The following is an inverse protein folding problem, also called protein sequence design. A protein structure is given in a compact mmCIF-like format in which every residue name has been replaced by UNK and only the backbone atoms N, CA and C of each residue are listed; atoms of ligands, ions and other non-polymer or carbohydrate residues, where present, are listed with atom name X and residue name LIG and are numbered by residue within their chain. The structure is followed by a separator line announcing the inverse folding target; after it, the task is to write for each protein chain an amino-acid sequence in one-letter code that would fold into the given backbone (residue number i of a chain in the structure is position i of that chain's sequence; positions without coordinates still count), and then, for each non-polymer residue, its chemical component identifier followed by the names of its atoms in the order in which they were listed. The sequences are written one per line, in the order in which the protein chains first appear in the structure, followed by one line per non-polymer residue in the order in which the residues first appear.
data_IF_498512406588
#
_entry.id   IF_498512406588
#
_cell.length_a   1.000
_cell.length_b   1.000
_cell.length_c   1.000
_cell.angle_alpha   90.00
_cell.angle_beta   90.00
_cell.angle_gamma   90.00
#
_symmetry.space_group_name_H-M   'P 1'
#
loop_
_entity.id
_entity.type
_entity.pdbx_description
1 polymer ?
#
# COMPACT_ATOMS: atom_id res chain seq x y z
N UNK A 1 34.24 -17.47 40.24
CA UNK A 1 33.90 -16.05 39.13
C UNK A 1 33.64 -16.78 37.57
N UNK A 2 32.33 -17.33 37.41
CA UNK A 2 31.96 -18.06 36.07
C UNK A 2 31.99 -16.99 35.20
N UNK A 3 32.35 -17.60 34.07
CA UNK A 3 32.17 -17.19 32.93
C UNK A 3 30.75 -16.67 32.18
N UNK A 4 30.32 -15.82 32.13
CA UNK A 4 29.03 -15.28 31.59
C UNK A 4 29.22 -15.47 30.22
N UNK A 5 29.15 -16.44 29.50
CA UNK A 5 29.00 -16.74 28.26
C UNK A 5 28.21 -15.74 27.55
N UNK A 6 28.29 -14.94 26.67
CA UNK A 6 27.96 -14.47 25.98
C UNK A 6 27.65 -15.12 24.75
N UNK A 7 26.06 -15.82 25.51
CA UNK A 7 25.39 -16.90 24.15
C UNK A 7 24.21 -16.14 23.46
N UNK A 8 24.01 -14.51 23.70
CA UNK A 8 22.93 -13.87 22.80
C UNK A 8 23.81 -13.77 21.29
N UNK A 9 24.80 -13.41 21.16
CA UNK A 9 25.28 -12.92 20.14
C UNK A 9 25.42 -13.89 18.77
N UNK A 10 25.41 -15.36 19.32
CA UNK A 10 25.56 -16.09 18.21
C UNK A 10 24.27 -16.68 17.85
N UNK A 11 23.14 -16.48 18.82
CA UNK A 11 21.81 -17.21 18.49
C UNK A 11 21.15 -16.08 17.31
N UNK A 12 21.20 -14.46 16.75
CA UNK A 12 20.92 -13.97 16.01
C UNK A 12 21.26 -14.31 14.60
N UNK A 13 22.50 -14.76 14.46
CA UNK A 13 23.10 -14.78 12.79
C UNK A 13 22.16 -15.67 12.25
N UNK A 14 22.05 -15.51 11.17
CA UNK A 14 21.39 -15.80 9.65
C UNK A 14 21.96 -17.43 9.52
N UNK A 15 21.58 -18.19 9.62
CA UNK A 15 21.69 -19.65 9.45
C UNK A 15 21.73 -20.88 8.12
N UNK A 16 20.06 -19.63 7.49
CA UNK A 16 19.99 -20.65 6.02
C UNK A 16 18.38 -19.48 5.82
N UNK A 17 18.67 -18.80 4.25
CA UNK A 17 17.42 -18.40 3.68
C UNK A 17 17.09 -19.50 2.55
N UNK A 18 15.75 -19.66 2.70
CA UNK A 18 15.00 -20.36 1.66
C UNK A 18 14.21 -19.33 0.89
N UNK A 19 13.78 -19.91 -0.17
CA UNK A 19 13.03 -19.21 -1.12
C UNK A 19 11.80 -20.22 -2.17
N UNK A 20 10.94 -19.53 -2.01
CA UNK A 20 10.05 -20.20 -2.91
C UNK A 20 8.86 -19.12 -3.76
N UNK A 21 8.08 -19.90 -5.28
CA UNK A 21 7.60 -19.28 -5.41
C UNK A 21 5.86 -19.85 -4.61
N UNK A 22 5.32 -18.56 -4.33
CA UNK A 22 3.64 -18.73 -4.54
C UNK A 22 3.15 -17.99 -5.02
N UNK A 23 1.61 -18.49 -4.91
CA UNK A 23 0.75 -17.88 -5.72
C UNK A 23 -0.14 -16.60 -4.70
N UNK A 24 -0.27 -15.32 -5.88
CA UNK A 24 -0.75 -14.07 -4.95
C UNK A 24 -2.69 -14.02 -5.40
N UNK A 25 -3.03 -13.15 -4.78
CA UNK A 25 -4.73 -13.19 -4.70
C UNK A 25 -4.99 -12.81 -6.12
N UNK A 26 -4.04 -12.92 -7.16
CA UNK A 26 -4.93 -12.79 -8.80
C UNK A 26 -4.58 -14.25 -9.36
N UNK A 27 -3.75 -15.09 -8.82
CA UNK A 27 -2.84 -16.43 -8.92
C UNK A 27 -2.24 -16.17 -9.77
N UNK A 28 -1.23 -15.43 -9.37
CA UNK A 28 0.10 -15.11 -10.62
C UNK A 28 0.91 -15.74 -9.35
N UNK A 29 1.98 -16.17 -9.65
CA UNK A 29 3.27 -16.05 -8.73
C UNK A 29 4.10 -15.09 -8.48
N UNK A 30 4.55 -14.77 -7.07
CA UNK A 30 4.78 -13.77 -6.52
C UNK A 30 5.67 -14.97 -5.46
N UNK A 31 6.93 -13.78 -4.97
CA UNK A 31 8.65 -14.77 -4.28
C UNK A 31 8.00 -15.02 -2.55
N UNK A 32 8.00 -15.50 -1.37
CA UNK A 32 8.32 -15.74 -0.32
C UNK A 32 9.72 -16.40 -0.20
N UNK A 33 10.04 -15.54 0.80
CA UNK A 33 11.40 -15.94 1.84
C UNK A 33 10.90 -16.46 2.99
N UNK A 34 12.42 -17.38 3.44
CA UNK A 34 12.22 -17.64 5.01
C UNK A 34 13.45 -17.66 5.26
N UNK A 35 13.90 -17.05 6.31
CA UNK A 35 15.06 -16.92 6.93
C UNK A 35 15.04 -17.46 8.50
N UNK A 36 16.41 -18.16 8.86
CA UNK A 36 15.98 -18.86 9.51
C UNK A 36 17.74 -18.95 10.50
N UNK A 37 16.83 -18.30 11.64
CA UNK A 37 18.42 -17.81 12.79
C UNK A 37 19.11 -19.32 13.65
N UNK A 38 20.63 -18.94 13.93
CA UNK A 38 20.73 -20.04 14.68
C UNK A 38 20.43 -20.56 16.23
N UNK A 39 19.53 -19.43 16.82
CA UNK A 39 18.91 -19.39 17.60
C UNK A 39 17.41 -20.88 17.52
N UNK A 40 17.21 -21.27 15.85
CA UNK A 40 15.99 -21.94 15.24
C UNK A 40 14.83 -20.39 15.51
N UNK A 41 14.83 -19.54 15.40
CA UNK A 41 13.46 -18.90 15.06
C UNK A 41 13.78 -18.55 13.62
N UNK A 42 12.92 -18.34 13.07
CA UNK A 42 12.11 -18.31 11.42
C UNK A 42 11.19 -16.87 11.41
N UNK A 43 11.61 -16.32 10.59
CA UNK A 43 10.95 -15.62 10.24
C UNK A 43 10.33 -15.66 8.08
N UNK A 44 9.16 -15.98 7.93
CA UNK A 44 8.75 -15.93 7.13
C UNK A 44 8.06 -14.83 6.53
N UNK A 45 8.36 -13.95 4.89
CA UNK A 45 7.53 -12.86 4.02
C UNK A 45 6.97 -13.38 2.80
N UNK A 46 6.01 -12.96 2.09
CA UNK A 46 5.35 -13.08 1.16
C UNK A 46 5.19 -11.48 0.16
N UNK A 47 5.87 -11.55 -0.62
CA UNK A 47 5.94 -9.88 -1.59
C UNK A 47 4.76 -9.97 -2.24
N UNK A 48 3.61 -8.56 -1.73
CA UNK A 48 3.20 -8.28 -2.76
C UNK A 48 3.35 -7.64 -4.46
N UNK A 49 2.70 -7.61 -4.80
CA UNK A 49 2.47 -7.13 -6.89
C UNK A 49 1.81 -6.60 -7.04
N UNK A 50 1.94 -5.17 -7.83
CA UNK A 50 0.92 -4.27 -8.51
C UNK A 50 0.40 -4.74 -9.64
N UNK A 51 -0.81 -4.02 -9.63
CA UNK A 51 -1.92 -4.00 -11.33
C UNK A 51 -1.04 -3.25 -11.95
N UNK A 52 -1.00 -2.15 -11.69
CA UNK A 52 -0.40 -1.07 -12.46
C UNK A 52 0.88 -0.28 -11.37
N UNK A 53 2.12 -0.07 -12.20
CA UNK A 53 2.84 0.20 -11.43
C UNK A 53 3.64 1.77 -12.29
N UNK A 54 4.00 2.50 -10.82
CA UNK A 54 4.67 4.11 -11.36
C UNK A 54 5.86 3.44 -12.61
N UNK A 55 6.18 4.74 -13.36
CA UNK A 55 7.51 4.45 -14.19
C UNK A 55 8.65 4.72 -12.94
N UNK A 56 8.90 4.75 -12.19
CA UNK A 56 9.77 5.55 -11.18
C UNK A 56 9.72 3.73 -9.92
N UNK A 57 9.25 2.85 -10.27
CA UNK A 57 9.03 1.74 -9.29
C UNK A 57 10.13 0.72 -9.17
N UNK A 58 10.90 0.23 -8.44
CA UNK A 58 11.75 -0.60 -8.42
C UNK A 58 11.76 -2.33 -9.17
N UNK A 59 11.95 -2.31 -9.55
CA UNK A 59 11.97 -3.82 -10.51
C UNK A 59 10.89 -4.91 -9.85
N UNK A 60 9.94 -5.21 -10.34
CA UNK A 60 9.70 -6.88 -9.74
C UNK A 60 10.19 -7.79 -11.06
N UNK A 61 10.91 -8.45 -11.08
CA UNK A 61 12.09 -8.95 -11.67
C UNK A 61 10.69 -10.32 -12.17
N UNK A 62 10.45 -10.89 -13.36
CA UNK A 62 9.61 -11.65 -14.24
C UNK A 62 10.40 -12.60 -14.67
N UNK A 63 9.89 -13.75 -15.31
CA UNK A 63 10.93 -14.66 -16.24
C UNK A 63 10.54 -14.27 -17.47
N UNK A 64 9.37 -14.15 -17.80
CA UNK A 64 8.76 -13.43 -19.74
C UNK A 64 9.44 -15.06 -19.93
N UNK A 65 9.47 -15.79 -19.49
CA UNK A 65 8.94 -17.68 -20.10
C UNK A 65 7.35 -17.54 -20.45
N UNK A 66 7.05 -19.11 -20.89
CA UNK A 66 5.71 -19.27 -21.40
C UNK A 66 5.02 -19.63 -20.26
N UNK A 67 5.51 -19.52 -19.01
CA UNK A 67 5.26 -20.70 -18.06
C UNK A 67 4.72 -19.22 -17.10
N UNK A 68 3.13 -19.55 -16.19
CA UNK A 68 2.47 -18.34 -15.84
C UNK A 68 2.44 -17.36 -17.02
N UNK A 69 2.12 -17.58 -18.54
CA UNK A 69 2.06 -16.48 -19.08
C UNK A 69 3.13 -15.71 -19.39
N UNK A 70 4.41 -15.36 -18.93
CA UNK A 70 5.43 -15.09 -18.62
C UNK A 70 5.82 -13.93 -16.81
N UNK A 71 4.76 -14.65 -16.14
CA UNK A 71 4.64 -13.70 -14.71
C UNK A 71 5.62 -14.66 -13.84
N UNK A 72 5.98 -15.66 -14.23
CA UNK A 72 7.25 -16.54 -13.29
C UNK A 72 8.37 -16.06 -12.79
N UNK A 73 8.07 -16.04 -11.44
CA UNK A 73 9.49 -15.59 -10.58
C UNK A 73 10.43 -16.79 -9.95
N UNK A 74 10.87 -17.33 -11.01
CA UNK A 74 11.86 -18.40 -10.70
C UNK A 74 13.37 -17.67 -10.65
N UNK A 75 13.30 -17.00 -11.84
CA UNK A 75 14.86 -16.13 -11.82
C UNK A 75 14.88 -15.02 -9.84
N UNK A 76 14.12 -14.34 -9.52
CA UNK A 76 13.97 -13.84 -8.50
C UNK A 76 14.31 -14.87 -6.76
N UNK A 77 13.54 -15.85 -7.26
CA UNK A 77 13.86 -17.34 -6.32
C UNK A 77 15.31 -17.73 -6.04
N UNK A 78 15.84 -17.79 -7.57
CA UNK A 78 17.43 -18.47 -7.65
C UNK A 78 18.62 -17.20 -7.08
N UNK A 79 18.63 -15.79 -7.36
CA UNK A 79 18.83 -14.93 -6.95
C UNK A 79 18.94 -14.68 -5.13
N UNK A 80 17.55 -15.35 -5.03
CA UNK A 80 18.12 -14.98 -3.25
C UNK A 80 18.45 -16.58 -2.81
N UNK A 81 18.70 -17.83 -3.67
CA UNK A 81 18.83 -19.23 -3.34
C UNK A 81 20.65 -19.17 -3.49
N UNK A 82 20.89 -18.40 -5.09
CA UNK A 82 22.54 -18.46 -5.33
C UNK A 82 23.53 -17.09 -4.94
N UNK A 83 22.35 -16.10 -4.36
CA UNK A 83 23.93 -14.55 -4.79
C UNK A 83 23.04 -14.14 -2.65
N UNK A 84 21.69 -14.09 -2.46
CA UNK A 84 21.15 -12.93 -1.25
C UNK A 84 21.76 -14.37 -0.18
N UNK A 85 21.23 -15.54 -0.32
CA UNK A 85 21.29 -16.54 0.98
C UNK A 85 22.97 -16.98 0.95
N UNK A 86 23.76 -17.05 0.20
CA UNK A 86 25.36 -17.43 0.79
C UNK A 86 25.96 -16.09 1.06
N UNK A 87 25.39 -14.71 0.32
CA UNK A 87 26.10 -13.56 1.29
C UNK A 87 25.91 -13.34 2.68
N UNK A 88 24.32 -13.27 2.69
CA UNK A 88 23.90 -12.98 4.03
C UNK A 88 24.33 -13.98 5.06
N UNK A 89 24.60 -15.32 4.93
CA UNK A 89 25.09 -16.47 6.22
C UNK A 89 26.00 -15.93 6.62
N UNK A 90 25.76 -16.20 8.12
CA UNK A 90 26.16 -15.67 9.52
C UNK A 90 25.80 -14.22 9.89
N UNK A 91 25.33 -13.44 8.73
CA UNK A 91 25.18 -12.47 9.51
C UNK A 91 24.14 -11.91 10.78
N UNK A 92 24.29 -11.00 11.25
CA UNK A 92 23.39 -10.98 12.39
C UNK A 92 22.08 -10.27 12.06
N UNK A 93 20.75 -11.20 12.14
CA UNK A 93 19.60 -10.41 12.00
C UNK A 93 18.78 -9.12 12.49
N UNK A 94 19.66 -8.62 13.58
CA UNK A 94 19.40 -7.54 14.03
C UNK A 94 19.78 -6.53 13.75
N UNK A 95 20.98 -6.36 12.96
CA UNK A 95 21.61 -5.60 11.72
C UNK A 95 20.93 -5.03 10.16
N UNK A 96 19.31 -4.94 10.50
CA UNK A 96 18.55 -4.85 9.49
C UNK A 96 19.10 -3.81 8.55
N UNK A 97 20.04 -2.67 8.45
CA UNK A 97 20.18 -1.86 7.67
C UNK A 97 21.57 -2.37 6.89
N UNK A 98 22.32 -3.03 7.84
CA UNK A 98 23.14 -3.62 7.01
C UNK A 98 23.48 -4.72 5.80
N UNK A 99 22.19 -5.94 6.55
CA UNK A 99 21.58 -6.75 5.45
C UNK A 99 20.89 -6.03 4.39
N UNK A 100 20.02 -4.66 4.53
CA UNK A 100 19.25 -4.21 3.07
C UNK A 100 20.22 -3.65 2.59
N UNK A 101 21.27 -2.88 2.85
CA UNK A 101 22.41 -1.90 2.22
C UNK A 101 23.72 -3.42 1.94
N UNK A 102 23.97 -4.28 2.10
CA UNK A 102 24.58 -5.34 1.30
C UNK A 102 23.62 -6.08 0.19
N UNK A 103 22.48 -6.03 0.20
CA UNK A 103 21.82 -6.43 -0.99
C UNK A 103 21.18 -5.45 -2.26
N UNK A 104 21.54 -4.22 -1.59
CA UNK A 104 21.26 -3.10 -2.84
C UNK A 104 22.77 -3.17 -3.09
N UNK A 105 23.78 -2.97 -2.58
CA UNK A 105 24.98 -3.15 -3.17
C UNK A 105 25.63 -4.89 -4.42
N UNK A 106 24.86 -5.86 -3.70
CA UNK A 106 25.00 -6.53 -4.74
C UNK A 106 24.19 -6.31 -5.95
N UNK A 107 23.07 -5.78 -5.75
CA UNK A 107 22.45 -5.80 -7.04
C UNK A 107 22.82 -4.82 -7.93
N UNK A 108 23.58 -3.58 -7.36
CA UNK A 108 23.94 -2.81 -8.25
C UNK A 108 23.79 -1.65 -8.98
N UNK A 109 22.17 -1.83 -9.39
CA UNK A 109 21.04 -1.27 -10.53
C UNK A 109 20.64 0.17 -9.08
N UNK A 110 19.94 1.05 -9.84
CA UNK A 110 19.22 1.95 -9.25
C UNK A 110 18.00 1.47 -9.02
N UNK A 111 17.26 0.77 -9.55
CA UNK A 111 16.26 0.18 -9.46
C UNK A 111 16.03 -1.54 -9.07
N UNK A 112 17.38 -1.73 -8.81
CA UNK A 112 17.18 -3.46 -8.17
C UNK A 112 17.11 -3.93 -9.12
N UNK A 113 16.57 -3.96 -10.73
CA UNK A 113 16.56 -5.00 -11.75
C UNK A 113 17.81 -6.16 -11.92
N UNK A 114 18.35 -6.09 -11.06
CA UNK A 114 19.66 -7.89 -11.32
C UNK A 114 19.54 -8.96 -10.40
N UNK A 115 19.08 -8.67 -8.98
CA UNK A 115 18.60 -9.63 -8.59
C UNK A 115 16.64 -9.59 -8.02
N UNK A 116 16.20 -8.79 -8.69
CA UNK A 116 14.95 -8.08 -8.44
C UNK A 116 14.54 -7.91 -7.20
N UNK A 117 13.37 -6.29 -7.19
CA UNK A 117 12.97 -5.81 -5.62
C UNK A 117 12.47 -6.86 -5.00
N UNK A 118 11.28 -7.41 -5.48
CA UNK A 118 10.47 -9.03 -5.00
C UNK A 118 12.11 -9.94 -4.43
N UNK A 119 12.47 -10.51 -5.06
CA UNK A 119 13.76 -11.39 -4.22
C UNK A 119 14.10 -10.30 -3.03
N UNK A 120 14.56 -9.14 -3.23
CA UNK A 120 15.47 -8.26 -2.24
C UNK A 120 14.32 -8.22 -0.91
N UNK A 121 13.08 -7.49 -1.22
CA UNK A 121 11.94 -7.37 -0.16
C UNK A 121 11.51 -8.68 0.23
N UNK A 122 11.69 -9.63 -0.15
CA UNK A 122 11.20 -11.14 0.16
C UNK A 122 12.45 -11.41 1.80
N UNK A 123 13.61 -11.08 1.16
CA UNK A 123 14.48 -11.53 2.52
C UNK A 123 14.07 -10.30 3.52
N UNK A 124 14.49 -8.73 2.85
CA UNK A 124 14.63 -7.88 4.04
C UNK A 124 13.26 -7.86 5.07
N UNK A 125 12.05 -8.76 4.44
CA UNK A 125 10.62 -8.70 5.76
C UNK A 125 11.01 -9.74 6.27
N UNK A 126 11.72 -10.86 5.64
CA UNK A 126 11.89 -12.12 6.37
C UNK A 126 13.05 -12.06 7.46
N UNK A 127 13.62 -11.51 7.41
CA UNK A 127 15.12 -11.14 8.29
C UNK A 127 14.75 -10.31 9.64
N UNK A 128 13.57 -9.03 9.38
CA UNK A 128 13.13 -8.67 10.20
C UNK A 128 11.77 -9.73 10.71
N UNK A 129 11.14 -10.17 10.35
CA UNK A 129 10.61 -11.51 11.26
C UNK A 129 11.27 -12.35 11.68
N UNK A 130 12.03 -12.90 11.75
CA UNK A 130 13.28 -13.72 12.15
C UNK A 130 13.63 -12.74 13.48
N UNK A 131 14.34 -12.04 13.29
CA UNK A 131 14.98 -10.93 14.17
C UNK A 131 13.83 -10.89 15.42
N UNK A 132 12.46 -10.43 14.83
CA UNK A 132 11.55 -9.99 15.75
C UNK A 132 11.21 -11.46 17.19
N UNK A 133 11.50 -12.64 16.33
CA UNK A 133 10.84 -13.56 16.69
C UNK A 133 11.86 -14.20 17.75
N UNK A 134 13.07 -14.43 17.16
CA UNK A 134 14.39 -14.09 18.27
C UNK A 134 14.46 -13.27 19.52
N UNK A 135 13.79 -12.28 19.12
CA UNK A 135 13.85 -11.37 20.40
C UNK A 135 12.78 -12.13 21.52
N UNK A 136 11.88 -12.77 20.57
CA UNK A 136 10.22 -12.88 21.72
C UNK A 136 9.27 -11.86 21.10
N UNK A 137 9.44 -10.73 20.07
CA UNK A 137 8.80 -10.08 19.89
C UNK A 137 7.92 -9.52 19.06
N UNK A 138 6.57 -9.36 19.28
CA UNK A 138 5.79 -9.02 17.86
C UNK A 138 6.33 -8.12 16.95
N UNK A 139 6.08 -8.31 15.84
CA UNK A 139 7.19 -7.40 14.85
C UNK A 139 6.56 -5.84 14.77
N UNK A 140 5.80 -5.50 15.46
CA UNK A 140 5.46 -4.35 15.48
C UNK A 140 5.93 -3.25 16.80
N UNK A 141 6.49 -4.27 17.55
CA UNK A 141 7.04 -3.97 19.03
C UNK A 141 8.52 -4.01 18.52
N UNK A 142 8.93 -4.90 17.65
CA UNK A 142 10.03 -4.66 17.21
C UNK A 142 10.84 -3.80 16.71
N UNK A 143 10.05 -3.39 15.30
CA UNK A 143 10.50 -2.21 14.38
C UNK A 143 10.23 -0.65 14.97
N UNK A 144 9.12 -0.40 16.14
CA UNK A 144 8.83 0.75 17.06
C UNK A 144 8.94 0.77 18.00
N UNK A 145 9.69 -0.26 18.91
CA UNK A 145 9.81 0.34 20.30
C UNK A 145 9.00 -0.23 20.89
N UNK A 146 8.54 0.90 22.47
CA UNK A 146 7.80 0.73 23.08
C UNK A 146 6.38 2.17 22.66
N UNK A 147 6.83 2.95 21.66
CA UNK A 147 6.21 4.11 21.42
C UNK A 147 4.90 3.37 20.38
N UNK A 148 5.52 2.24 19.52
CA UNK A 148 4.60 1.10 18.76
C UNK A 148 3.47 1.01 19.50
N UNK A 149 2.03 1.94 19.27
CA UNK A 149 0.86 2.14 20.35
C UNK A 149 -0.85 2.29 19.12
N UNK A 150 -0.64 3.01 18.42
CA UNK A 150 -1.44 4.04 17.44
C UNK A 150 -2.08 2.91 16.10
N UNK A 151 -3.19 2.08 16.59
CA UNK A 151 -3.91 1.88 15.79
C UNK A 151 -4.56 2.39 14.82
N UNK A 152 -4.31 1.94 13.25
CA UNK A 152 -4.99 2.87 12.34
C UNK A 152 -6.11 3.04 11.43
N UNK A 153 -6.16 4.07 11.15
CA UNK A 153 -8.02 4.63 10.29
C UNK A 153 -8.00 3.41 8.84
N UNK A 154 -8.53 2.79 8.77
CA UNK A 154 -8.67 2.10 7.43
C UNK A 154 -9.16 3.16 6.66
N UNK A 155 -8.60 3.07 5.47
CA UNK A 155 -8.85 3.30 4.22
C UNK A 155 -9.75 1.94 3.50
N UNK A 156 -11.40 1.73 3.48
CA UNK A 156 -11.73 0.77 2.85
C UNK A 156 -12.29 0.68 1.26
N UNK A 157 -11.62 0.72 0.39
CA UNK A 157 -11.85 0.22 -0.90
C UNK A 157 -13.45 -0.48 -1.27
N UNK A 158 -14.16 0.36 -1.35
CA UNK A 158 -15.72 -0.48 -1.05
C UNK A 158 -16.27 -0.14 -2.69
N UNK A 159 -16.02 0.59 -3.47
CA UNK A 159 -16.51 0.42 -5.27
C UNK A 159 -15.33 0.79 -5.90
N UNK A 160 -15.09 0.02 -6.83
CA UNK A 160 -13.63 0.27 -8.02
C UNK A 160 -14.45 1.10 -9.17
N UNK A 161 -13.73 1.90 -9.69
CA UNK A 161 -14.33 2.08 -11.23
C UNK A 161 -12.92 2.11 -12.15
N UNK A 162 -12.80 2.95 -12.66
CA UNK A 162 -11.54 3.28 -13.51
C UNK A 162 -11.09 1.57 -14.04
N UNK A 163 -10.34 1.52 -14.82
CA UNK A 163 -9.59 -0.02 -15.36
C UNK A 163 -9.84 -1.00 -14.29
N UNK A 164 -10.13 -1.08 -13.20
CA UNK A 164 -10.67 -1.89 -11.94
C UNK A 164 -11.95 -2.10 -11.80
N UNK A 165 -13.04 -1.56 -13.22
CA UNK A 165 -14.10 -1.71 -13.03
C UNK A 165 -14.54 -2.11 -14.86
N UNK A 166 -15.23 -2.41 -14.70
CA UNK A 166 -16.28 -2.30 -16.15
C UNK A 166 -17.22 -1.19 -16.07
N UNK A 167 -17.42 -0.28 -15.34
CA UNK A 167 -18.17 0.91 -15.88
C UNK A 167 -17.68 2.02 -16.23
N UNK A 168 -18.43 3.44 -16.21
CA UNK A 168 -18.33 4.61 -16.73
C UNK A 168 -17.73 5.77 -15.86
N UNK A 169 -17.00 5.28 -14.97
CA UNK A 169 -16.49 6.03 -13.89
C UNK A 169 -14.90 5.92 -13.96
N UNK A 170 -14.61 7.13 -13.80
CA UNK A 170 -13.05 7.54 -14.65
C UNK A 170 -11.85 7.50 -13.02
N UNK A 171 -12.33 7.84 -11.90
CA UNK A 171 -12.03 7.58 -10.75
C UNK A 171 -11.95 6.06 -9.97
N UNK A 172 -11.14 6.01 -10.00
CA UNK A 172 -10.47 4.32 -9.66
C UNK A 172 -10.87 3.60 -8.52
N UNK A 173 -10.34 4.30 -7.34
CA UNK A 173 -11.61 4.01 -6.06
C UNK A 173 -12.19 4.91 -5.39
N UNK A 174 -13.05 4.55 -4.34
CA UNK A 174 -13.75 5.21 -3.59
C UNK A 174 -13.69 4.25 -2.43
N UNK A 175 -13.24 4.91 -0.98
CA UNK A 175 -12.74 4.31 0.13
C UNK A 175 -14.13 5.24 1.34
N UNK A 176 -14.08 4.30 2.26
CA UNK A 176 -14.56 5.06 3.45
C UNK A 176 -13.52 4.76 4.41
N UNK A 177 -13.81 5.97 4.97
CA UNK A 177 -12.77 5.80 6.56
C UNK A 177 -13.78 6.23 7.75
N UNK A 178 -14.08 4.92 8.57
CA UNK A 178 -14.62 5.59 9.72
C UNK A 178 -13.71 6.02 11.22
N UNK A 179 -13.51 7.24 11.02
CA UNK A 179 -12.73 8.20 11.61
C UNK A 179 -13.95 8.22 12.86
N UNK A 180 -14.88 8.20 13.36
CA UNK A 180 -15.71 8.91 14.07
C UNK A 180 -15.73 7.94 15.56
N UNK A 181 -14.45 6.31 15.25
CA UNK A 181 -14.74 5.71 16.56
C UNK A 181 -13.61 5.63 17.11
N UNK A 182 -13.31 5.27 18.14
CA UNK A 182 -12.22 5.02 19.64
C UNK A 182 -11.40 3.89 19.18
N UNK A 183 -12.03 2.75 18.81
CA UNK A 183 -11.09 1.26 18.88
C UNK A 183 -11.01 1.44 17.87
N UNK A 184 -10.02 0.45 17.47
CA UNK A 184 -10.02 -0.38 16.26
C UNK A 184 -11.06 -1.82 15.86
N UNK A 185 -11.56 -2.21 16.85
CA UNK A 185 -12.89 -2.85 16.67
C UNK A 185 -14.10 -2.55 16.34
N UNK A 186 -14.27 -1.52 16.52
CA UNK A 186 -15.57 -0.28 16.16
C UNK A 186 -15.33 0.17 15.05
N UNK A 187 -14.22 0.52 14.85
CA UNK A 187 -14.20 1.07 13.62
C UNK A 187 -14.59 0.00 12.31
N UNK A 188 -13.82 -1.85 12.65
CA UNK A 188 -14.10 -2.19 11.45
C UNK A 188 -15.56 -3.11 11.62
N UNK A 189 -16.11 -3.03 12.78
CA UNK A 189 -17.25 -3.62 13.01
C UNK A 189 -18.66 -2.72 12.29
N UNK A 190 -18.13 -0.93 12.32
CA UNK A 190 -18.77 0.35 11.42
C UNK A 190 -18.25 -0.19 10.20
N UNK A 191 -17.77 -0.01 9.47
CA UNK A 191 -16.79 -0.19 8.56
C UNK A 191 -17.81 -1.43 7.32
N UNK A 192 -17.50 -2.89 8.28
CA UNK A 192 -18.19 -3.95 7.69
C UNK A 192 -19.75 -3.98 7.61
N UNK A 193 -20.06 -3.26 8.35
CA UNK A 193 -22.08 -2.66 8.43
C UNK A 193 -22.01 -2.18 7.14
N UNK A 194 -21.40 -0.72 7.05
CA UNK A 194 -21.51 0.10 5.58
C UNK A 194 -21.56 -0.56 4.25
N UNK A 195 -20.25 -1.57 4.45
CA UNK A 195 -19.92 -2.49 2.91
C UNK A 195 -21.25 -3.21 2.97
N UNK A 196 -21.95 -4.26 3.75
CA UNK A 196 -23.12 -5.03 3.83
C UNK A 196 -23.86 -4.23 3.39
N UNK A 197 -24.12 -3.00 4.23
CA UNK A 197 -25.19 -1.95 3.76
C UNK A 197 -25.41 -1.62 1.92
N UNK A 198 -24.09 -1.08 1.40
CA UNK A 198 -23.80 -1.00 0.62
C UNK A 198 -24.25 -2.30 -0.57
N UNK A 199 -23.92 -3.26 -0.05
CA UNK A 199 -24.15 -4.40 -0.66
C UNK A 199 -25.69 -4.33 -1.20
N UNK A 200 -26.36 -4.65 -0.15
CA UNK A 200 -27.97 -4.27 0.12
C UNK A 200 -28.41 -3.47 -0.98
N UNK A 201 -28.27 -2.40 -1.57
CA UNK A 201 -28.49 -1.01 -1.38
C UNK A 201 -28.39 -1.39 -3.47
N UNK A 202 -26.98 -1.52 -3.74
CA UNK A 202 -26.74 -2.41 -4.62
C UNK A 202 -27.31 -3.08 -5.57
N UNK A 203 -28.03 -4.36 -4.75
CA UNK A 203 -29.10 -5.22 -5.18
C UNK A 203 -30.08 -4.93 -5.36
N UNK A 204 -30.81 -4.19 -4.81
CA UNK A 204 -31.66 -3.46 -4.58
C UNK A 204 -32.29 -2.86 -6.19
N UNK A 205 -30.95 -2.34 -6.24
CA UNK A 205 -31.45 -1.67 -7.29
C UNK A 205 -30.91 -2.32 -8.93
N UNK A 206 -30.62 -3.35 -8.46
CA UNK A 206 -30.70 -4.65 -9.71
C UNK A 206 -28.19 -4.09 -10.37
N UNK A 207 -27.74 -3.61 -9.59
CA UNK A 207 -26.65 -3.58 -9.88
C UNK A 207 -25.39 -4.75 -9.19
N UNK A 208 -24.52 -5.33 -9.80
CA UNK A 208 -23.66 -6.21 -9.73
C UNK A 208 -23.21 -6.01 -8.28
N UNK A 209 -22.73 -7.19 -7.54
CA UNK A 209 -22.29 -6.73 -6.27
C UNK A 209 -21.31 -8.01 -6.06
N UNK A 210 -20.63 -8.10 -7.03
CA UNK A 210 -19.30 -8.59 -7.71
C UNK A 210 -18.01 -8.25 -7.48
N UNK A 211 -16.89 -8.48 -6.45
CA UNK A 211 -16.05 -7.66 -6.31
C UNK A 211 -14.80 -7.94 -7.29
N UNK A 212 -14.05 -6.36 -7.43
CA UNK A 212 -12.52 -6.60 -7.66
C UNK A 212 -11.81 -7.29 -7.05
N UNK A 213 -10.37 -7.10 -7.13
CA UNK A 213 -9.03 -7.89 -6.76
C UNK A 213 -8.77 -6.88 -5.26
N UNK A 214 -9.55 -5.78 -4.88
CA UNK A 214 -9.09 -5.18 -3.61
C UNK A 214 -10.03 -5.28 -2.90
N UNK A 215 -11.78 -6.21 -3.15
CA UNK A 215 -12.79 -6.63 -2.38
C UNK A 215 -14.42 -5.56 -2.34
N UNK A 216 -13.44 -4.61 -2.93
CA UNK A 216 -14.46 -3.52 -3.14
C UNK A 216 -15.20 -4.28 -4.35
N UNK A 217 -16.99 -3.63 -4.48
CA UNK A 217 -17.90 -4.16 -5.89
C UNK A 217 -17.67 -3.37 -6.99
N UNK A 218 -17.94 -3.72 -7.62
CA UNK A 218 -17.72 -3.29 -9.26
C UNK A 218 -19.17 -3.07 -10.22
N UNK A 219 -19.65 -1.79 -9.53
CA UNK A 219 -21.32 -1.69 -10.24
C UNK A 219 -21.14 -1.29 -11.36
N UNK A 220 -21.62 -1.15 -12.74
CA UNK A 220 -21.81 -0.62 -13.72
C UNK A 220 -22.21 0.84 -13.89
N UNK A 221 -21.81 1.78 -12.66
CA UNK A 221 -22.21 2.90 -12.58
C UNK A 221 -21.96 4.05 -13.91
N UNK A 222 -22.58 5.11 -14.10
CA UNK A 222 -22.64 5.79 -15.67
C UNK A 222 -21.26 7.19 -14.95
N UNK A 223 -21.00 7.60 -13.89
CA UNK A 223 -20.18 8.52 -13.41
C UNK A 223 -20.16 8.50 -12.16
N UNK A 224 -18.94 9.19 -11.80
CA UNK A 224 -17.78 8.90 -10.31
C UNK A 224 -19.19 9.99 -9.38
N UNK A 225 -20.01 10.60 -9.49
CA UNK A 225 -20.88 11.34 -8.45
C UNK A 225 -21.95 10.11 -7.87
N UNK A 226 -22.27 9.14 -8.47
CA UNK A 226 -22.97 8.38 -8.80
C UNK A 226 -22.62 7.41 -8.00
N UNK A 227 -21.24 6.77 -7.69
CA UNK A 227 -20.80 5.91 -6.58
C UNK A 227 -20.33 6.93 -5.10
N UNK A 228 -19.94 8.82 -5.20
CA UNK A 228 -20.61 9.11 -3.79
C UNK A 228 -21.77 8.78 -3.09
N UNK A 229 -22.55 9.16 -3.88
CA UNK A 229 -24.46 9.25 -3.67
C UNK A 229 -24.40 8.38 -3.27
N UNK A 230 -24.14 6.51 -3.69
CA UNK A 230 -24.60 5.24 -2.98
C UNK A 230 -23.54 5.13 -2.11
N UNK A 231 -22.09 5.84 -1.50
CA UNK A 231 -21.75 5.54 -0.30
C UNK A 231 -22.48 6.41 0.75
N UNK A 232 -22.63 7.63 0.84
CA UNK A 232 -23.58 8.73 1.54
C UNK A 232 -24.61 8.00 2.00
N UNK A 233 -25.53 7.44 0.99
CA UNK A 233 -26.89 6.55 1.21
C UNK A 233 -26.59 5.28 2.23
N UNK A 234 -25.49 4.28 2.07
CA UNK A 234 -24.84 3.50 2.66
C UNK A 234 -24.93 3.66 4.23
N UNK A 235 -23.73 4.97 4.52
CA UNK A 235 -23.29 5.44 5.49
C UNK A 235 -24.49 5.78 6.42
N UNK A 236 -25.71 6.71 5.59
CA UNK A 236 -26.51 6.78 6.43
C UNK A 236 -27.99 5.40 6.83
N UNK A 237 -27.80 4.51 6.09
CA UNK A 237 -29.01 3.98 5.81
C UNK A 237 -27.97 2.71 7.08
N UNK A 238 -26.92 2.56 6.92
CA UNK A 238 -26.29 2.18 8.42
C UNK A 238 -25.77 2.84 9.71
N UNK A 239 -27.04 3.60 9.93
CA UNK A 239 -27.19 4.15 11.16
C UNK A 239 -26.18 5.40 11.43
N UNK A 240 -25.04 6.01 10.49
CA UNK A 240 -23.96 6.57 10.66
C UNK A 240 -24.46 8.04 10.01
N UNK A 241 -23.26 8.98 10.47
CA UNK A 241 -23.24 10.30 9.55
C UNK A 241 -22.43 10.71 9.12
N UNK A 242 -22.62 10.78 7.77
CA UNK A 242 -21.12 11.24 6.68
C UNK A 242 -20.65 12.91 6.93
N UNK A 243 -19.49 12.91 7.16
CA UNK A 243 -18.46 13.45 7.94
C UNK A 243 -18.25 13.68 9.09
N UNK A 244 -18.59 13.09 9.73
CA UNK A 244 -18.46 12.91 11.51
C UNK A 244 -18.32 11.56 11.47
N UNK A 245 -19.11 10.57 11.51
CA UNK A 245 -18.38 9.19 11.55
C UNK A 245 -17.73 8.48 10.41
N UNK A 246 -17.72 8.72 9.19
CA UNK A 246 -17.05 8.44 8.39
C UNK A 246 -16.87 9.41 7.50
N UNK A 247 -15.77 9.56 6.86
CA UNK A 247 -15.24 10.47 5.89
C UNK A 247 -15.03 9.44 4.28
N UNK A 248 -14.98 9.79 3.01
CA UNK A 248 -14.53 9.65 1.90
C UNK A 248 -13.21 9.52 1.56
N UNK A 249 -12.34 8.61 1.04
CA UNK A 249 -10.79 8.94 -0.06
C UNK A 249 -11.17 8.42 -0.69
N UNK A 250 -10.81 9.10 -1.92
CA UNK A 250 -10.30 8.57 -3.46
C UNK A 250 -9.30 8.40 -3.84
N UNK A 251 -8.90 7.44 -4.80
CA UNK A 251 -8.10 7.28 -5.17
C UNK A 251 -8.51 7.46 -7.11
N UNK A 252 -8.04 8.76 -8.08
CA UNK A 252 -8.02 9.45 -9.00
C UNK A 252 -7.33 7.96 -10.01
N UNK A 253 -6.31 7.95 -9.68
CA UNK A 253 -5.11 7.35 -10.80
C UNK A 253 -4.87 8.20 -12.08
N UNK A 254 -5.15 9.57 -11.56
CA UNK A 254 -4.92 10.20 -12.68
C UNK A 254 -3.83 10.25 -13.78
N UNK A 255 -2.45 9.61 -13.80
CA UNK A 255 -1.65 9.20 -14.57
C UNK A 255 -2.18 8.39 -15.66
N UNK A 256 -3.46 7.55 -15.54
CA UNK A 256 -3.70 6.87 -16.19
C UNK A 256 -4.50 7.64 -17.78
N UNK A 257 -5.15 8.32 -17.55
CA UNK A 257 -6.20 9.85 -17.84
C UNK A 257 -5.57 10.45 -18.56
N UNK A 258 -3.65 10.91 -18.48
CA UNK A 258 -3.35 11.95 -19.02
C UNK A 258 -2.42 10.93 -20.01
N UNK A 259 -2.10 9.59 -19.85
CA UNK A 259 -1.75 8.50 -20.62
C UNK A 259 -2.56 8.62 -22.09
N UNK A 260 -3.78 7.97 -21.67
CA UNK A 260 -4.91 7.92 -22.62
C UNK A 260 -4.89 8.97 -23.39
N UNK A 261 -4.81 10.44 -22.81
CA UNK A 261 -5.15 11.76 -23.53
C UNK A 261 -3.48 11.82 -24.90
N UNK A 262 -2.61 11.55 -23.73
CA UNK A 262 -1.49 11.24 -24.42
C UNK A 262 -1.38 10.60 -26.15
N UNK A 263 -1.80 9.04 -25.89
CA UNK A 263 -2.49 8.25 -26.85
C UNK A 263 -3.17 9.13 -28.13
N UNK A 264 -4.36 9.70 -27.60
CA UNK A 264 -4.88 10.45 -28.70
C UNK A 264 -4.47 11.57 -29.30
N UNK A 265 -2.95 12.08 -28.87
CA UNK A 265 -2.33 13.18 -29.45
C UNK A 265 -2.70 14.40 -28.42
N UNK A 266 -3.41 14.11 -27.56
CA UNK A 266 -3.87 15.68 -26.51
C UNK A 266 -3.01 15.47 -25.43
N UNK A 267 -1.39 16.06 -25.66
CA UNK A 267 -0.60 16.37 -24.54
C UNK A 267 -0.99 17.41 -23.79
N UNK A 268 -1.00 17.06 -22.48
CA UNK A 268 -0.89 18.07 -21.03
C UNK A 268 -2.38 17.62 -20.70
N UNK A 269 -3.18 16.97 -21.46
CA UNK A 269 -4.60 16.78 -21.34
C UNK A 269 -4.78 15.31 -20.22
N UNK A 270 -6.16 15.46 -19.68
CA UNK A 270 -6.72 14.41 -18.52
C UNK A 270 -7.96 13.77 -19.74
N UNK A 271 -7.88 12.46 -20.22
CA UNK A 271 -9.20 12.34 -20.93
C UNK A 271 -9.78 10.54 -20.11
N UNK A 272 -11.04 11.88 -19.53
CA UNK A 272 -11.90 10.77 -18.89
C UNK A 272 -12.74 10.06 -20.43
N UNK A 273 -11.75 8.86 -20.30
CA UNK A 273 -12.11 7.88 -21.50
C UNK A 273 -13.62 7.15 -21.39
N UNK A 274 -14.22 7.05 -20.35
CA UNK A 274 -15.63 6.38 -19.83
C UNK A 274 -16.83 7.62 -20.70
N UNK A 275 -16.15 8.64 -20.31
CA UNK A 275 -17.33 9.59 -21.13
C UNK A 275 -17.08 10.51 -22.28
N UNK A 276 -15.98 10.52 -22.51
CA UNK A 276 -15.25 10.90 -23.91
C UNK A 276 -14.89 12.42 -23.72
N UNK A 277 -14.63 12.95 -22.34
CA UNK A 277 -14.11 14.15 -22.12
C UNK A 277 -12.88 14.70 -21.94
N UNK A 278 -12.34 16.11 -22.70
CA UNK A 278 -11.06 15.83 -21.84
C UNK A 278 -10.82 17.01 -21.18
N UNK A 279 -9.94 17.33 -20.17
CA UNK A 279 -9.84 18.17 -19.16
C UNK A 279 -8.76 18.66 -19.02
N UNK A 280 -8.22 20.07 -18.98
CA UNK A 280 -7.13 20.58 -18.63
C UNK A 280 -6.35 20.45 -17.54
N UNK A 281 -5.23 20.30 -16.69
CA UNK A 281 -4.75 20.34 -15.65
C UNK A 281 -5.84 21.15 -14.87
N UNK A 282 -6.57 22.80 -15.19
CA UNK A 282 -6.97 23.63 -14.40
C UNK A 282 -8.30 22.74 -14.09
N UNK A 283 -8.91 22.64 -15.23
CA UNK A 283 -10.57 21.66 -14.97
C UNK A 283 -10.20 20.78 -14.20
N UNK A 284 -9.65 19.18 -14.15
CA UNK A 284 -9.44 18.98 -13.38
C UNK A 284 -8.99 19.01 -11.60
N UNK A 285 -8.37 19.96 -11.72
CA UNK A 285 -8.13 20.85 -10.32
C UNK A 285 -9.93 21.31 -9.85
N UNK A 286 -10.55 21.92 -11.10
CA UNK A 286 -11.90 22.55 -10.53
C UNK A 286 -12.86 21.17 -9.86
N UNK A 287 -12.80 20.43 -11.07
CA UNK A 287 -13.77 19.20 -10.56
C UNK A 287 -13.58 18.34 -9.44
N UNK A 288 -11.96 18.38 -9.03
CA UNK A 288 -11.62 17.62 -7.61
C UNK A 288 -11.97 18.57 -6.28
N UNK A 289 -12.06 19.85 -6.67
CA UNK A 289 -13.00 20.66 -5.85
C UNK A 289 -13.98 20.60 -5.60
N UNK A 290 -14.94 20.68 -6.76
CA UNK A 290 -16.40 20.63 -6.90
C UNK A 290 -16.73 19.51 -5.91
N UNK A 291 -15.85 18.06 -6.00
CA UNK A 291 -16.46 16.79 -5.53
C UNK A 291 -15.78 16.92 -3.86
N UNK A 292 -15.28 18.04 -3.91
CA UNK A 292 -15.26 18.15 -2.11
C UNK A 292 -15.76 18.87 -1.53
N UNK A 293 -16.35 20.00 -2.34
CA UNK A 293 -17.56 20.85 -1.66
C UNK A 293 -18.49 20.07 -1.64
N UNK A 294 -19.26 19.21 -2.45
CA UNK A 294 -20.40 18.44 -1.94
C UNK A 294 -20.46 17.44 -1.12
N UNK A 295 -19.30 16.81 -0.94
CA UNK A 295 -18.76 15.26 -0.28
C UNK A 295 -17.90 15.14 0.45
N UNK A 296 -18.20 14.68 1.68
CA UNK A 296 -17.11 14.76 3.06
C UNK A 296 -15.63 14.26 2.60
N UNK A 297 -15.46 14.22 1.68
CA UNK A 297 -14.05 13.75 0.74
C UNK A 297 -12.71 14.54 2.11
N UNK A 298 -12.22 13.44 2.69
CA UNK A 298 -10.78 13.72 3.28
C UNK A 298 -9.55 13.86 2.48
N UNK A 299 -9.18 12.91 1.92
CA UNK A 299 -8.70 12.51 1.23
C UNK A 299 -8.62 12.26 -0.28
N UNK A 300 -7.47 12.69 -1.22
CA UNK A 300 -7.46 12.48 -2.43
C UNK A 300 -5.67 11.79 -3.23
N UNK A 301 -5.77 10.69 -3.24
CA UNK A 301 -4.63 10.26 -3.84
C UNK A 301 -4.63 9.91 -5.73
N UNK A 302 -3.40 10.54 -6.19
CA UNK A 302 -3.27 10.53 -7.41
C UNK A 302 -3.92 11.45 -8.35
N UNK A 303 -4.27 12.57 -7.50
CA UNK A 303 -5.59 13.67 -8.27
C UNK A 303 -4.91 14.03 -9.63
N UNK A 304 -3.55 14.32 -9.95
CA UNK A 304 -2.58 14.56 -11.25
C UNK A 304 -1.97 13.21 -11.57
N UNK A 305 -1.25 13.70 -12.58
CA UNK A 305 0.12 12.65 -13.29
C UNK A 305 1.43 13.01 -12.55
N UNK A 306 1.78 11.73 -12.57
CA UNK A 306 2.50 11.59 -11.78
C UNK A 306 4.23 12.66 -12.16
N UNK A 307 3.86 12.94 -13.34
CA UNK A 307 5.04 14.28 -13.85
C UNK A 307 4.83 15.72 -13.72
N UNK A 308 3.10 15.79 -13.52
CA UNK A 308 2.59 16.78 -13.19
C UNK A 308 2.82 17.72 -12.29
N UNK A 309 4.45 17.83 -12.14
CA UNK A 309 4.50 18.73 -10.33
C UNK A 309 4.27 20.44 -10.42
N UNK A 310 4.11 20.86 -11.29
CA UNK A 310 3.46 22.34 -11.28
C UNK A 310 2.52 22.52 -11.03
N UNK A 311 1.16 21.73 -11.85
CA UNK A 311 -0.30 21.82 -11.01
C UNK A 311 -0.41 20.68 -9.82
N UNK A 312 0.30 20.14 -9.34
CA UNK A 312 0.37 19.24 -7.84
C UNK A 312 0.24 20.18 -6.44
N UNK A 313 1.71 20.92 -7.24
CA UNK A 313 1.79 22.48 -6.41
C UNK A 313 0.23 23.32 -6.23
N UNK A 314 -0.33 23.73 -7.58
CA UNK A 314 -1.81 24.33 -7.60
C UNK A 314 -2.86 23.77 -7.28
N UNK A 315 -2.91 22.34 -7.59
CA UNK A 315 -3.75 21.29 -6.23
C UNK A 315 -3.41 21.55 -4.96
N UNK A 316 -2.37 21.57 -4.04
CA UNK A 316 -1.71 21.71 -2.93
C UNK A 316 -2.49 22.94 -2.22
N UNK A 317 -2.02 24.02 -3.37
CA UNK A 317 -2.48 25.29 -2.85
C UNK A 317 -3.78 26.02 -2.57
N UNK A 318 -5.00 24.91 -3.65
CA UNK A 318 -6.23 25.24 -3.76
C UNK A 318 -7.04 24.03 -2.80
N UNK A 319 -6.52 22.72 -2.88
CA UNK A 319 -7.41 22.31 -1.28
C UNK A 319 -6.23 21.16 0.26
N UNK A 320 -5.11 21.43 -0.43
CA UNK A 320 -4.21 20.68 0.78
C UNK A 320 -4.39 21.72 2.35
N UNK A 321 -4.88 22.95 2.58
CA UNK A 321 -5.61 23.08 3.98
C UNK A 321 -6.58 22.27 4.26
N UNK A 322 -7.25 21.75 3.67
CA UNK A 322 -8.63 21.22 3.84
C UNK A 322 -9.05 19.34 3.74
N UNK A 323 -7.95 18.84 2.46
CA UNK A 323 -7.76 17.55 2.25
C UNK A 323 -6.93 17.16 1.96
N UNK A 324 -6.28 15.80 2.77
CA UNK A 324 -5.19 15.09 2.48
C UNK A 324 -5.17 14.74 0.86
N UNK A 325 -3.61 15.20 0.31
CA UNK A 325 -3.30 15.19 -1.32
C UNK A 325 -2.16 13.99 -1.14
N UNK A 326 -2.62 12.86 -1.37
CA UNK A 326 -1.57 11.97 -1.29
C UNK A 326 -0.87 11.50 -2.53
N UNK A 327 0.19 11.42 -2.58
CA UNK A 327 1.07 10.77 -4.03
C UNK A 327 1.01 9.30 -3.27
N UNK A 328 1.20 8.66 -4.56
CA UNK A 328 1.32 7.09 -4.75
C UNK A 328 2.30 6.99 -6.32
N UNK A 329 1.60 6.97 -6.86
CA UNK A 329 2.74 7.01 -8.64
C UNK A 329 3.54 8.26 -8.22
N UNK A 330 3.01 9.86 -7.93
CA UNK A 330 3.51 10.65 -8.02
C UNK A 330 5.28 10.41 -7.10
N UNK A 331 5.38 9.74 -5.71
CA UNK A 331 6.47 9.53 -5.00
C UNK A 331 6.50 8.13 -4.86
N UNK A 332 5.82 7.02 -5.37
CA UNK A 332 6.67 5.66 -5.50
C UNK A 332 7.21 5.59 -4.62
N UNK A 333 7.21 5.40 -2.82
CA UNK A 333 7.93 5.23 -1.91
C UNK A 333 9.69 5.80 -2.10
N UNK A 334 9.55 6.35 -2.72
CA UNK A 334 11.06 6.83 -3.24
C UNK A 334 12.01 8.20 -2.26
N UNK A 335 12.63 8.25 -1.41
CA UNK A 335 12.97 9.11 -0.47
C UNK A 335 13.62 10.52 -1.53
N UNK A 336 14.01 10.82 -2.97
CA UNK A 336 14.72 11.88 -3.70
C UNK A 336 13.33 12.23 -3.90
N UNK A 337 11.82 11.45 -5.07
CA UNK A 337 11.14 12.15 -5.33
C UNK A 337 10.07 12.32 -3.99
N UNK A 338 10.21 12.28 -2.91
CA UNK A 338 9.61 12.38 -1.80
C UNK A 338 10.16 13.79 -1.44
N UNK A 339 11.62 13.63 -1.30
CA UNK A 339 12.31 15.27 -1.26
C UNK A 339 12.21 16.72 -2.18
N UNK A 340 11.71 16.07 -3.72
CA UNK A 340 11.12 16.72 -4.55
C UNK A 340 9.79 17.47 -4.07
N UNK A 341 9.14 16.50 -3.61
CA UNK A 341 7.72 17.30 -3.63
C UNK A 341 7.51 18.24 -2.26
N UNK A 342 8.44 17.69 -1.36
CA UNK A 342 8.37 18.32 -0.25
C UNK A 342 8.78 19.85 -0.20
N UNK A 343 10.00 19.70 -1.57
CA UNK A 343 10.26 21.09 -1.65
C UNK A 343 9.53 22.10 -2.45
N UNK A 344 8.54 21.48 -3.17
CA UNK A 344 7.92 21.97 -4.28
C UNK A 344 6.47 22.57 -3.61
N UNK A 345 6.40 21.82 -2.43
CA UNK A 345 5.30 21.71 -1.62
C UNK A 345 4.01 21.31 -2.69
N UNK A 346 3.91 19.86 -3.18
CA UNK A 346 3.36 19.44 -4.46
C UNK A 346 1.64 18.76 -3.65
N UNK A 347 2.53 18.08 -2.61
CA UNK A 347 1.68 17.36 -1.79
C UNK A 347 1.63 17.65 -0.48
N UNK A 348 0.52 16.55 0.76
CA UNK A 348 0.70 16.63 1.76
C UNK A 348 0.33 15.25 2.73
N UNK A 349 0.73 14.18 1.91
CA UNK A 349 0.68 13.37 2.69
C UNK A 349 1.47 11.79 1.01
N UNK A 350 1.87 10.78 1.69
CA UNK A 350 2.61 9.98 0.84
C UNK A 350 2.51 8.44 1.21
N UNK A 351 1.75 8.34 -0.46
CA UNK A 351 1.33 6.30 -0.03
C UNK A 351 2.55 5.35 -0.04
N UNK A 352 2.94 4.69 0.98
CA UNK A 352 3.92 3.76 1.39
C UNK A 352 4.08 2.56 0.83
N UNK A 353 4.49 2.05 -0.34
CA UNK A 353 4.57 0.90 -0.80
C UNK A 353 5.74 -0.05 -0.61
N UNK A 354 5.57 -0.75 0.13
CA UNK A 354 7.54 -1.79 0.41
C UNK A 354 7.67 -2.15 -0.51
N UNK A 355 6.99 -2.90 -1.43
CA UNK A 355 7.86 -3.33 -2.85
C UNK A 355 7.79 -2.28 -4.23
N UNK A 356 7.65 -0.94 -4.14
CA UNK A 356 7.59 0.30 -4.51
C UNK A 356 9.07 0.46 -4.72
N UNK A 357 9.86 0.27 -3.38
CA UNK A 357 11.12 0.73 -2.96
C UNK A 357 12.00 -0.90 -2.76
N UNK A 358 11.67 -1.78 -2.13
CA UNK A 358 11.85 -3.37 -2.14
C UNK A 358 13.13 -3.62 -0.80
N UNK A 359 13.30 -2.59 0.19
CA UNK A 359 13.75 -2.72 1.19
C UNK A 359 12.73 -2.46 2.67
N UNK A 360 13.08 -2.93 3.86
CA UNK A 360 12.30 -2.39 5.08
C UNK A 360 12.89 -0.86 4.82
N UNK A 361 14.66 -1.11 5.13
CA UNK A 361 15.12 0.22 5.28
C UNK A 361 14.78 1.57 4.84
N UNK A 362 14.85 1.66 3.55
CA UNK A 362 14.27 2.78 2.25
C UNK A 362 13.18 2.90 2.67
N UNK A 363 12.53 1.65 2.93
CA UNK A 363 10.64 2.31 3.40
C UNK A 363 10.60 3.21 4.91
N UNK A 364 11.32 2.45 5.90
CA UNK A 364 11.58 3.23 7.15
C UNK A 364 12.03 4.52 6.70
N UNK A 365 12.99 4.67 5.87
CA UNK A 365 13.76 6.23 5.62
C UNK A 365 12.78 7.20 5.34
N UNK A 366 11.63 6.24 4.07
CA UNK A 366 10.75 7.24 3.17
C UNK A 366 9.44 7.98 4.51
N UNK A 367 9.55 6.81 5.29
CA UNK A 367 7.86 7.15 5.84
C UNK A 367 8.90 8.39 7.22
N UNK A 368 10.13 8.27 7.51
CA UNK A 368 10.81 9.21 8.07
C UNK A 368 10.77 10.81 8.13
N UNK A 369 11.34 10.62 6.56
CA UNK A 369 11.39 11.81 5.37
C UNK A 369 10.09 12.84 5.94
N UNK A 370 8.95 11.55 5.56
CA UNK A 370 7.60 11.91 5.35
C UNK A 370 7.10 12.78 6.62
N UNK A 371 7.71 12.09 7.70
CA UNK A 371 6.57 12.17 9.06
C UNK A 371 7.65 13.80 9.36
N UNK A 372 8.91 13.84 9.33
CA UNK A 372 9.58 14.73 9.96
C UNK A 372 9.47 16.07 9.32
N UNK A 373 8.70 16.11 8.15
CA UNK A 373 8.29 17.23 6.93
C UNK A 373 6.96 17.79 7.70
N UNK A 374 6.27 16.92 8.21
CA UNK A 374 4.57 16.88 8.55
C UNK A 374 3.77 16.68 7.90
N UNK A 375 4.46 15.90 6.66
CA UNK A 375 3.37 15.14 6.11
C UNK A 375 2.74 13.57 6.86
N UNK A 376 1.76 13.46 6.45
CA UNK A 376 1.44 11.70 7.10
C UNK A 376 1.53 11.08 5.50
N UNK A 377 2.05 9.50 6.72
CA UNK A 377 2.32 8.43 5.44
C UNK A 377 1.31 7.20 6.11
N UNK A 378 1.15 7.34 4.42
CA UNK A 378 0.10 6.06 4.39
C UNK A 378 -0.04 4.90 4.06
N UNK A 379 0.15 3.78 4.72
CA UNK A 379 1.14 2.24 4.71
C UNK A 379 -0.09 1.66 3.65
N UNK A 380 0.68 1.69 2.87
CA UNK A 380 -0.58 0.34 1.72
C UNK A 380 -0.18 -0.98 0.97
N UNK A 381 -1.40 -1.25 0.73
CA UNK A 381 -1.15 -2.99 0.50
C UNK A 381 -1.21 -2.37 -1.34
N UNK A 382 -0.87 -3.54 -2.17
CA UNK A 382 -1.01 -3.45 -3.46
C UNK A 382 -1.96 -4.52 -3.82
N UNK A 383 -2.75 -4.53 -5.37
CA UNK A 383 -3.47 -4.82 -6.24
C UNK A 383 -3.85 -7.02 -5.97
N UNK A 384 -2.40 -7.07 -6.66
CA UNK A 384 -2.10 -8.51 -6.07
C UNK A 384 -1.61 -8.67 -4.88
N UNK A 385 -1.82 -9.15 -3.75
CA UNK A 385 -1.48 -9.19 -2.31
C UNK A 385 -1.53 -10.76 -1.92
N UNK A 386 -0.73 -11.18 -0.57
CA UNK A 386 -0.74 -12.48 -0.21
C UNK A 386 -1.32 -12.74 1.37
N UNK A 387 -1.27 -13.91 1.73
CA UNK A 387 -1.73 -13.67 3.54
C UNK A 387 -0.90 -12.88 4.23
N UNK A 388 0.58 -12.32 3.74
CA UNK A 388 0.87 -11.82 4.29
C UNK A 388 0.39 -10.18 5.34
N UNK A 389 1.11 -10.17 6.56
CA UNK A 389 0.18 -9.09 7.41
C UNK A 389 1.40 -8.28 7.83
N UNK A 390 2.53 -8.20 7.58
CA UNK A 390 3.79 -6.99 7.48
C UNK A 390 3.30 -5.37 7.65
N UNK A 391 2.24 -5.40 6.71
CA UNK A 391 1.95 -3.89 6.55
C UNK A 391 1.15 -3.21 7.88
N UNK A 392 0.09 -4.52 8.31
CA UNK A 392 -0.49 -3.89 9.53
C UNK A 392 0.72 -3.69 10.60
N UNK A 393 1.31 -4.72 10.71
CA UNK A 393 2.20 -4.43 11.99
C UNK A 393 3.15 -3.54 11.83
N UNK A 394 3.86 -2.85 10.53
CA UNK A 394 4.31 -1.94 9.93
C UNK A 394 3.80 -0.34 10.36
N UNK A 395 2.06 -0.70 9.97
CA UNK A 395 1.23 0.64 10.00
C UNK A 395 1.12 1.08 11.68
N UNK A 396 1.44 -0.11 12.40
CA UNK A 396 1.16 0.41 13.72
C UNK A 396 3.17 0.82 14.57
N UNK A 397 3.82 0.05 14.19
CA UNK A 397 5.43 0.29 14.03
C UNK A 397 5.68 1.73 14.23
N UNK A 398 5.18 2.43 12.79
CA UNK A 398 5.78 3.76 13.16
C UNK A 398 4.73 4.65 12.89
N UNK A 399 3.32 4.39 14.01
CA UNK A 399 2.20 5.06 14.26
C UNK A 399 1.81 6.04 13.12
N UNK A 400 1.61 5.15 11.99
CA UNK A 400 1.16 6.10 10.58
C UNK A 400 -0.19 6.28 10.78
N UNK A 401 -1.16 5.92 12.15
CA UNK A 401 -2.50 6.93 11.76
C UNK A 401 -3.46 6.23 10.56
N UNK A 402 -2.95 5.61 9.34
CA UNK A 402 -3.68 5.65 8.40
C UNK A 402 -3.26 4.43 8.10
N UNK A 403 -4.13 2.87 7.26
CA UNK A 403 -3.89 1.96 6.42
C UNK A 403 -4.86 1.99 5.45
N UNK A 404 -4.05 1.39 4.18
CA UNK A 404 -5.53 1.18 2.93
C UNK A 404 -4.62 -0.09 2.66
N UNK A 405 -5.39 -0.64 2.65
CA UNK A 405 -5.60 -2.29 2.81
C UNK A 405 -6.97 -3.06 2.24
N UNK A 406 -7.44 -2.26 1.56
CA UNK A 406 -8.90 -2.90 0.87
C UNK A 406 -10.26 -2.94 1.51
N UNK A 407 -10.95 -3.51 1.06
CA UNK A 407 -12.23 -3.74 1.69
C UNK A 407 -12.33 -4.71 2.52
N UNK A 408 -13.11 -5.15 3.72
CA UNK A 408 -13.56 -5.92 4.74
C UNK A 408 -13.92 -7.72 3.77
N UNK A 409 -13.75 -7.62 2.67
CA UNK A 409 -14.04 -8.47 1.64
C UNK A 409 -12.68 -9.42 1.26
N UNK A 410 -12.25 -10.53 0.72
CA UNK A 410 -11.33 -11.32 0.39
C UNK A 410 -10.53 -11.49 1.56
N UNK A 411 -9.77 -12.78 1.43
CA UNK A 411 -8.96 -13.36 2.38
C UNK A 411 -7.33 -12.37 2.81
N UNK A 412 -7.09 -12.20 1.87
CA UNK A 412 -5.79 -11.10 1.26
C UNK A 412 -5.99 -10.10 1.91
N UNK A 413 -6.69 -9.78 2.21
CA UNK A 413 -7.07 -8.08 2.79
C UNK A 413 -7.41 -7.81 4.02
N UNK A 414 -8.69 -9.33 4.29
CA UNK A 414 -9.08 -9.55 5.82
C UNK A 414 -8.20 -9.83 6.84
N UNK A 415 -7.11 -10.90 6.42
CA UNK A 415 -5.68 -11.16 6.82
C UNK A 415 -5.23 -9.77 7.92
N UNK A 416 -4.89 -8.74 7.13
CA UNK A 416 -4.29 -7.55 7.66
C UNK A 416 -5.04 -6.95 8.60
N UNK A 417 -6.81 -6.50 8.47
CA UNK A 417 -7.62 -6.39 9.58
C UNK A 417 -7.25 -7.11 10.60
N UNK A 418 -7.51 -8.57 10.55
CA UNK A 418 -7.41 -9.24 12.17
C UNK A 418 -6.39 -9.34 12.14
N UNK A 419 -5.04 -9.36 11.85
CA UNK A 419 -4.21 -8.65 12.76
C UNK A 419 -3.89 -7.63 13.40
N UNK A 420 -4.48 -6.45 12.74
CA UNK A 420 -5.12 -5.22 13.45
C UNK A 420 -5.99 -5.19 14.98
N UNK A 421 -6.29 -5.99 14.73
CA UNK A 421 -7.70 -6.81 16.05
C UNK A 421 -6.39 -7.67 16.70
N UNK A 422 -5.70 -8.03 16.46
CA UNK A 422 -5.06 -8.75 17.72
C UNK A 422 -3.72 -8.28 18.46
N UNK A 423 -3.48 -6.81 17.47
CA UNK A 423 -2.06 -5.87 17.72
C UNK A 423 -3.26 -5.06 18.84
N UNK A 424 -4.46 -4.94 18.57
CA UNK A 424 -5.10 -3.91 19.20
C UNK A 424 -5.52 -4.79 20.86
N UNK A 425 -5.75 -5.84 20.67
CA UNK A 425 -5.52 -6.97 21.99
C UNK A 425 -4.24 -6.83 22.88
N UNK A 426 -3.06 -6.88 21.86
CA UNK A 426 -1.83 -6.77 22.49
C UNK A 426 -1.29 -5.86 23.44
N UNK A 427 -1.82 -4.37 22.64
CA UNK A 427 -1.61 -3.01 23.19
C UNK A 427 -2.43 -2.72 24.54
N UNK A 428 -3.80 -2.87 24.58
CA UNK A 428 -4.05 -2.86 25.71
C UNK A 428 -5.11 -4.09 26.68
#
# INVERSE_FOLDING_TARGET
MSEIKNSGDKGMKIRDILAREILDSRGNPTVEAEVILKCGARGVASVPSGASTGAFEAVELRDRESRYMGMGVRGAVKAVRQIIAPGLKGMDASRQREIDQWMIAEDATANKSHLGANAILAVSLAVAKAAANGMKLPLYRYLGGCGARELPIPMMNVINGGRHADSSMNIQEFMIMPVGFMSFHERLEAGTRVFHTLKRILMAEHYTTSVGDEGGFAPAFERDEQALDFLIRAIEEAGYQPGRHFRIALDVAATEMYDAALREGKDGMYYFWKSGIYKTPEEMIAYLKELCDRYPIYSIEDGLAEEDWMHWEQLNRTLGSRVQLVGDDLFVTNTERIRKGIRQNAANAVLIKVNQIGTLTETLDAIRMTKENGWRAIISHRSGETEDTTIADLAVAVNAGQIKTGAPSRTDRVAKYNRLLRIEEEIW
#
